data_IF_500682750812
#
_entry.id   IF_500682750812
#
_cell.length_a   1.000
_cell.length_b   1.000
_cell.length_c   1.000
_cell.angle_alpha   90.00
_cell.angle_beta   90.00
_cell.angle_gamma   90.00
#
_symmetry.space_group_name_H-M   'P 1'
#
loop_
_entity.id
_entity.type
_entity.pdbx_description
1 polymer ?
#
# COMPACT_ATOMS: atom_id res chain seq x y z
N UNK A 1 30.04 -9.00 21.49
CA UNK A 1 28.96 -8.89 20.65
C UNK A 1 27.37 -8.84 20.73
N UNK A 2 26.80 -8.07 20.77
CA UNK A 2 25.65 -7.73 21.48
C UNK A 2 24.61 -7.58 20.11
N UNK A 3 23.67 -8.84 19.59
CA UNK A 3 23.25 -8.91 18.69
C UNK A 3 21.88 -8.39 18.98
N UNK A 4 20.86 -7.56 19.37
CA UNK A 4 19.53 -7.32 20.40
C UNK A 4 18.47 -7.35 18.78
N UNK A 5 18.24 -8.57 19.09
CA UNK A 5 16.92 -9.29 18.11
C UNK A 5 16.06 -8.47 18.67
N UNK A 6 15.14 -7.86 17.74
CA UNK A 6 14.50 -7.03 17.27
C UNK A 6 13.44 -7.65 17.62
N UNK A 7 12.66 -7.94 18.60
CA UNK A 7 11.66 -8.81 18.76
C UNK A 7 10.18 -7.66 18.62
N UNK A 8 9.75 -8.17 17.49
CA UNK A 8 8.85 -7.52 16.94
C UNK A 8 7.35 -7.83 17.82
N UNK A 9 6.95 -6.24 17.85
CA UNK A 9 5.88 -5.65 18.54
C UNK A 9 4.71 -6.60 18.24
N UNK A 10 4.54 -7.62 16.82
CA UNK A 10 3.07 -8.25 16.50
C UNK A 10 2.96 -9.45 17.60
N UNK A 11 3.96 -10.05 18.38
CA UNK A 11 3.74 -11.29 19.65
C UNK A 11 2.67 -10.34 20.09
N UNK A 12 2.58 -9.28 20.75
CA UNK A 12 1.66 -8.65 21.99
C UNK A 12 0.49 -8.40 22.04
N UNK A 13 -0.23 -7.88 20.53
CA UNK A 13 -1.12 -7.55 19.74
C UNK A 13 -1.92 -8.81 20.04
N UNK A 14 -1.29 -10.15 20.17
CA UNK A 14 -2.55 -11.23 20.08
C UNK A 14 -3.12 -11.29 21.20
N UNK A 15 -1.72 -11.10 22.44
CA UNK A 15 -1.61 -11.22 23.96
C UNK A 15 -2.88 -10.62 24.31
N UNK A 16 -2.89 -8.93 23.73
CA UNK A 16 -3.83 -7.99 24.59
C UNK A 16 -5.04 -8.09 23.61
N UNK A 17 -5.65 -8.77 22.98
CA UNK A 17 -6.65 -8.93 22.18
C UNK A 17 -7.42 -10.11 23.28
N UNK A 18 -6.61 -11.10 23.33
CA UNK A 18 -7.13 -12.06 24.07
C UNK A 18 -7.20 -11.87 25.75
N UNK A 19 -6.57 -11.14 26.33
CA UNK A 19 -7.20 -10.37 27.41
C UNK A 19 -8.37 -9.65 27.09
N UNK A 20 -8.08 -8.91 26.23
CA UNK A 20 -9.60 -8.18 25.88
C UNK A 20 -10.70 -8.78 25.90
N UNK A 21 -10.66 -10.18 25.19
CA UNK A 21 -11.98 -10.78 24.98
C UNK A 21 -12.49 -11.61 26.75
N UNK A 22 -11.55 -11.91 27.46
CA UNK A 22 -11.56 -12.03 28.94
C UNK A 22 -12.28 -11.41 29.75
N UNK A 23 -12.04 -10.06 29.36
CA UNK A 23 -12.31 -8.75 30.45
C UNK A 23 -13.78 -8.64 29.95
N UNK A 24 -14.17 -8.82 28.56
CA UNK A 24 -15.10 -8.68 27.78
C UNK A 24 -16.26 -9.11 28.14
N UNK A 25 -16.17 -10.87 28.21
CA UNK A 25 -16.66 -11.94 28.67
C UNK A 25 -17.20 -11.98 29.91
N UNK A 26 -16.07 -11.34 31.14
CA UNK A 26 -16.52 -11.33 32.69
C UNK A 26 -17.22 -9.93 32.78
N UNK A 27 -17.28 -8.64 31.80
CA UNK A 27 -18.32 -8.02 31.84
C UNK A 27 -19.76 -8.38 31.62
N UNK A 28 -19.90 -9.26 30.62
CA UNK A 28 -21.12 -9.72 30.61
C UNK A 28 -21.84 -10.16 31.77
N UNK A 29 -20.91 -11.02 32.56
CA UNK A 29 -21.66 -11.40 33.67
C UNK A 29 -21.73 -10.69 34.77
N UNK A 30 -20.93 -9.86 35.00
CA UNK A 30 -21.63 -8.59 36.14
C UNK A 30 -22.79 -7.88 35.28
N UNK A 31 -22.76 -7.35 34.43
CA UNK A 31 -24.07 -6.68 33.20
C UNK A 31 -24.85 -7.95 33.40
N UNK A 32 -24.96 -8.87 33.31
CA UNK A 32 -25.92 -9.96 33.28
C UNK A 32 -26.31 -10.51 34.71
N UNK A 33 -25.79 -10.20 35.85
CA UNK A 33 -25.90 -9.86 37.02
C UNK A 33 -27.12 -8.43 37.64
N UNK A 34 -26.42 -7.63 37.02
CA UNK A 34 -27.44 -6.51 37.27
C UNK A 34 -28.15 -6.18 36.39
N UNK A 35 -28.41 -7.13 35.02
CA UNK A 35 -29.41 -6.84 34.48
C UNK A 35 -30.87 -8.39 34.66
N UNK A 36 -30.21 -9.22 35.27
CA UNK A 36 -30.88 -10.17 36.37
C UNK A 36 -31.87 -9.51 37.76
N UNK A 37 -30.89 -8.41 37.70
CA UNK A 37 -31.54 -7.90 39.19
C UNK A 37 -32.45 -6.63 38.52
N UNK A 38 -32.62 -6.52 37.30
CA UNK A 38 -33.31 -5.38 36.67
C UNK A 38 -34.98 -6.35 35.89
N UNK A 39 -35.17 -7.35 35.72
CA UNK A 39 -36.04 -8.50 35.56
C UNK A 39 -36.68 -8.02 33.89
N UNK A 40 -36.14 -7.93 32.89
CA UNK A 40 -36.47 -8.17 31.80
C UNK A 40 -35.51 -9.36 30.97
N UNK A 41 -35.67 -9.84 30.52
CA UNK A 41 -34.98 -11.51 29.98
C UNK A 41 -35.18 -11.41 28.02
N UNK A 42 -34.40 -11.99 27.44
CA UNK A 42 -34.61 -11.55 26.19
C UNK A 42 -34.19 -10.43 25.21
N UNK A 43 -34.29 -9.61 25.70
CA UNK A 43 -34.51 -8.00 24.55
C UNK A 43 -32.86 -7.32 25.13
N UNK A 44 -31.73 -7.59 26.47
CA UNK A 44 -30.86 -7.27 26.80
C UNK A 44 -29.93 -8.25 25.79
N UNK A 45 -30.09 -9.76 25.46
CA UNK A 45 -28.95 -10.35 25.34
C UNK A 45 -29.15 -10.69 23.89
N UNK A 46 -30.13 -10.06 22.91
CA UNK A 46 -30.14 -9.45 21.25
C UNK A 46 -29.80 -8.47 21.28
N UNK A 47 -29.41 -7.32 22.26
CA UNK A 47 -28.90 -6.28 22.26
C UNK A 47 -27.22 -6.35 21.99
N UNK A 48 -27.07 -7.14 23.08
CA UNK A 48 -25.60 -7.67 23.26
C UNK A 48 -24.92 -7.96 21.98
N UNK A 49 -25.67 -8.97 21.30
CA UNK A 49 -25.79 -9.73 20.57
C UNK A 49 -25.34 -8.91 19.13
N UNK A 50 -26.31 -8.09 19.10
CA UNK A 50 -25.75 -7.16 18.46
C UNK A 50 -24.99 -6.17 18.38
N UNK A 51 -24.28 -6.04 19.44
CA UNK A 51 -23.65 -4.90 19.84
C UNK A 51 -21.95 -5.47 19.40
N UNK A 52 -22.15 -6.78 19.53
CA UNK A 52 -20.89 -7.27 19.63
C UNK A 52 -20.38 -7.39 18.14
N UNK A 53 -21.68 -7.90 17.56
CA UNK A 53 -21.52 -8.46 16.15
C UNK A 53 -21.42 -6.44 15.24
N UNK A 54 -21.76 -5.74 15.54
CA UNK A 54 -21.07 -4.20 15.07
C UNK A 54 -19.53 -4.07 15.37
N UNK A 55 -19.37 -4.19 16.53
CA UNK A 55 -18.06 -3.90 17.16
C UNK A 55 -17.06 -4.88 16.01
N UNK A 56 -17.41 -6.31 15.96
CA UNK A 56 -16.67 -7.21 15.29
C UNK A 56 -16.85 -6.27 13.63
N UNK A 57 -18.05 -6.01 13.25
CA UNK A 57 -17.90 -5.56 12.00
C UNK A 57 -17.01 -4.26 11.51
N UNK A 58 -17.13 -3.08 12.62
CA UNK A 58 -16.31 -1.98 12.60
C UNK A 58 -15.22 -2.11 13.02
N UNK A 59 -14.16 -3.48 13.44
CA UNK A 59 -12.94 -3.73 13.72
C UNK A 59 -12.41 -4.69 12.26
N UNK A 60 -13.28 -5.12 11.77
CA UNK A 60 -13.30 -5.63 10.59
C UNK A 60 -13.23 -4.53 8.93
N UNK A 61 -13.81 -4.02 9.35
CA UNK A 61 -13.86 -2.81 7.95
C UNK A 61 -13.35 -1.79 8.30
N UNK A 62 -12.28 -1.74 10.03
CA UNK A 62 -11.44 -0.43 9.77
C UNK A 62 -10.04 -1.16 9.28
N UNK A 63 -10.05 -3.30 9.66
CA UNK A 63 -8.41 -3.78 8.98
C UNK A 63 -8.83 -3.44 7.50
N UNK A 64 -9.96 -3.87 7.04
CA UNK A 64 -9.67 -3.88 5.16
C UNK A 64 -9.38 -2.52 5.07
N UNK A 65 -10.17 -1.42 5.79
CA UNK A 65 -9.93 0.31 5.38
C UNK A 65 -8.20 0.27 5.12
N UNK A 66 -7.32 -0.07 6.32
CA UNK A 66 -6.45 -0.19 6.35
C UNK A 66 -5.21 -0.99 5.73
N UNK A 67 -5.99 -2.34 5.15
CA UNK A 67 -5.24 -2.73 4.29
C UNK A 67 -5.51 -2.33 2.60
N UNK A 68 -6.63 -1.49 2.53
CA UNK A 68 -6.81 -0.82 1.53
C UNK A 68 -6.05 0.48 1.01
N UNK A 69 -5.62 1.25 2.46
CA UNK A 69 -4.72 2.77 2.37
C UNK A 69 -3.35 1.80 2.18
N UNK A 70 -2.55 0.81 2.59
CA UNK A 70 -1.51 0.32 2.67
C UNK A 70 -0.84 -0.02 1.05
N UNK A 71 -2.34 -0.57 0.44
CA UNK A 71 -2.48 -1.79 -0.99
C UNK A 71 -2.53 0.33 -1.60
N UNK A 72 -3.27 0.99 -1.66
CA UNK A 72 -3.06 2.00 -2.12
C UNK A 72 -1.87 2.95 -2.35
N UNK A 73 -0.79 3.07 -0.88
CA UNK A 73 0.15 3.54 -1.23
C UNK A 73 1.09 2.69 -1.57
N UNK A 74 0.83 1.14 -1.32
CA UNK A 74 1.82 0.46 -2.55
C UNK A 74 1.92 0.63 -3.83
N UNK A 75 0.18 1.20 -4.28
CA UNK A 75 0.22 1.10 -5.65
C UNK A 75 1.03 2.72 -6.21
N UNK A 76 0.47 3.60 -5.37
CA UNK A 76 1.39 5.08 -5.94
C UNK A 76 2.83 5.03 -5.84
N UNK A 77 3.88 3.88 -5.05
CA UNK A 77 4.76 4.06 -5.06
C UNK A 77 5.25 3.49 -6.22
N UNK A 78 4.79 2.43 -6.05
CA UNK A 78 5.01 1.27 -7.77
C UNK A 78 4.78 2.42 -9.49
N UNK A 79 3.65 3.01 -8.78
CA UNK A 79 3.55 4.02 -10.33
C UNK A 79 4.41 5.03 -10.03
N UNK A 80 4.63 5.66 -9.16
CA UNK A 80 5.97 6.92 -8.70
C UNK A 80 7.47 5.62 -9.77
N UNK A 81 7.80 4.95 -9.02
CA UNK A 81 8.80 4.05 -9.32
C UNK A 81 8.77 4.06 -10.92
N UNK A 82 7.85 3.35 -11.58
CA UNK A 82 7.73 3.62 -13.22
C UNK A 82 7.58 4.85 -13.82
N UNK A 83 6.93 5.23 -13.41
CA UNK A 83 7.11 7.11 -13.58
C UNK A 83 8.53 7.90 -13.69
N UNK A 84 9.36 7.33 -12.91
CA UNK A 84 10.70 7.64 -12.71
C UNK A 84 11.21 6.87 -13.81
N UNK A 85 11.62 6.03 -13.97
CA UNK A 85 12.17 4.85 -15.19
C UNK A 85 11.98 5.72 -16.81
N UNK A 86 10.38 6.26 -16.85
CA UNK A 86 10.44 7.20 -17.93
C UNK A 86 10.60 9.26 -17.88
N UNK A 87 11.26 9.05 -16.59
CA UNK A 87 11.64 10.80 -16.80
C UNK A 87 12.83 10.30 -16.34
N UNK A 88 13.63 9.42 -16.09
CA UNK A 88 14.96 9.42 -16.55
C UNK A 88 15.38 9.40 -18.41
N UNK A 89 14.35 8.80 -18.90
CA UNK A 89 14.25 9.52 -20.47
C UNK A 89 13.67 10.23 -21.22
N UNK A 90 13.24 11.14 -19.83
CA UNK A 90 13.13 12.76 -20.49
C UNK A 90 13.79 13.81 -19.65
N UNK A 91 15.03 13.19 -19.34
CA UNK A 91 16.31 14.23 -19.34
C UNK A 91 17.30 13.68 -20.12
N UNK A 92 17.30 12.55 -20.38
CA UNK A 92 17.51 12.93 -21.98
C UNK A 92 17.11 13.18 -23.15
N UNK A 93 17.20 13.90 -23.58
CA UNK A 93 17.05 15.42 -24.71
C UNK A 93 16.52 14.02 -26.25
N UNK A 94 15.18 13.76 -26.27
CA UNK A 94 14.36 12.91 -27.19
C UNK A 94 15.19 13.14 -28.54
N UNK A 95 15.55 11.94 -29.30
CA UNK A 95 15.76 11.76 -30.59
C UNK A 95 15.25 12.66 -31.29
N UNK A 96 16.12 13.76 -31.62
CA UNK A 96 15.15 14.67 -32.13
C UNK A 96 16.01 14.48 -33.53
N UNK A 97 15.41 14.98 -35.17
CA UNK A 97 15.63 15.49 -36.29
C UNK A 97 16.30 16.79 -36.08
N UNK A 98 17.30 16.67 -36.51
CA UNK A 98 18.50 18.01 -36.65
C UNK A 98 19.28 17.95 -37.68
N UNK A 99 19.72 19.29 -38.78
CA UNK A 99 21.31 19.04 -39.44
C UNK A 99 22.25 18.91 -37.98
N UNK A 100 23.19 17.81 -37.92
CA UNK A 100 23.90 17.67 -37.60
C UNK A 100 25.57 17.43 -38.52
N UNK A 101 26.71 17.36 -38.05
CA UNK A 101 27.93 17.38 -38.94
C UNK A 101 28.24 16.47 -40.24
N UNK A 102 27.17 15.38 -39.93
CA UNK A 102 26.42 13.98 -40.85
C UNK A 102 25.77 14.63 -41.52
N UNK A 103 24.90 16.09 -41.89
CA UNK A 103 23.67 16.15 -42.24
C UNK A 103 22.56 15.59 -41.74
N UNK A 104 21.34 16.32 -42.36
CA UNK A 104 20.07 16.31 -42.00
C UNK A 104 19.61 14.56 -41.57
N UNK A 105 19.40 14.58 -40.37
CA UNK A 105 19.25 12.62 -40.09
C UNK A 105 18.72 12.76 -38.04
N UNK A 106 18.65 11.86 -37.57
CA UNK A 106 18.07 11.63 -36.16
C UNK A 106 18.89 11.48 -35.61
N UNK A 107 19.69 12.38 -34.68
CA UNK A 107 20.54 12.03 -33.80
C UNK A 107 20.46 11.78 -32.24
N UNK A 108 21.31 11.44 -31.84
CA UNK A 108 21.12 11.05 -30.06
C UNK A 108 21.61 12.14 -29.27
N UNK A 109 21.59 12.70 -28.24
CA UNK A 109 21.57 13.58 -27.31
C UNK A 109 23.29 13.87 -27.42
N UNK A 110 23.89 12.75 -27.57
CA UNK A 110 25.37 13.08 -27.45
C UNK A 110 25.79 13.72 -28.90
N UNK A 111 24.95 14.12 -29.71
CA UNK A 111 25.06 14.42 -31.38
C UNK A 111 25.94 13.67 -32.27
N UNK A 112 25.64 12.03 -31.57
CA UNK A 112 26.19 11.23 -32.97
C UNK A 112 24.90 10.26 -33.49
N UNK A 113 24.63 10.97 -34.89
CA UNK A 113 23.58 10.07 -35.78
C UNK A 113 23.12 8.60 -35.72
N UNK A 114 22.23 8.63 -35.87
CA UNK A 114 21.38 7.34 -35.28
C UNK A 114 21.25 6.18 -36.46
N UNK A 115 20.71 7.13 -37.58
CA UNK A 115 20.05 6.94 -38.62
C UNK A 115 21.27 6.01 -39.35
N UNK A 116 20.55 4.36 -39.66
CA UNK A 116 21.32 3.49 -40.49
C UNK A 116 21.70 4.09 -41.86
N UNK A 117 20.82 5.15 -42.45
CA UNK A 117 21.07 6.16 -43.78
C UNK A 117 22.11 7.08 -43.58
N UNK A 118 23.30 7.31 -44.06
CA UNK A 118 24.16 8.27 -44.40
C UNK A 118 23.99 8.70 -45.37
N UNK A 119 23.77 9.74 -45.60
CA UNK A 119 23.56 10.58 -47.22
C UNK A 119 25.26 11.37 -47.83
N UNK A 120 25.90 11.35 -46.54
CA UNK A 120 27.31 11.42 -47.63
C UNK A 120 28.13 10.13 -46.97
N UNK A 121 27.39 8.57 -47.52
CA UNK A 121 28.49 7.41 -47.64
C UNK A 121 29.04 7.31 -48.92
N UNK A 122 30.54 7.10 -49.20
CA UNK A 122 31.21 7.46 -50.40
C UNK A 122 30.75 5.75 -50.95
N UNK A 123 30.09 5.11 -50.13
CA UNK A 123 30.02 3.70 -50.73
C UNK A 123 28.63 3.74 -51.28
N UNK A 124 28.01 4.95 -51.25
CA UNK A 124 26.26 4.50 -51.56
C UNK A 124 25.84 5.60 -52.94
N UNK A 125 26.65 5.63 -53.77
CA UNK A 125 26.18 5.75 -55.43
C UNK A 125 25.53 5.74 -55.62
#
# INVERSE_FOLDING_TARGET
MNTTTRISTAERLGRSVGRGWRAYARGERRLSCWLASKGMPLAGATVLVWVVKLVALGLLFYAAFWLALVLLVGVAAAWTASNSTVNDDRWTQPDELRNGEAGFGLYSSSGQRIDPHDPNDPFND
#
